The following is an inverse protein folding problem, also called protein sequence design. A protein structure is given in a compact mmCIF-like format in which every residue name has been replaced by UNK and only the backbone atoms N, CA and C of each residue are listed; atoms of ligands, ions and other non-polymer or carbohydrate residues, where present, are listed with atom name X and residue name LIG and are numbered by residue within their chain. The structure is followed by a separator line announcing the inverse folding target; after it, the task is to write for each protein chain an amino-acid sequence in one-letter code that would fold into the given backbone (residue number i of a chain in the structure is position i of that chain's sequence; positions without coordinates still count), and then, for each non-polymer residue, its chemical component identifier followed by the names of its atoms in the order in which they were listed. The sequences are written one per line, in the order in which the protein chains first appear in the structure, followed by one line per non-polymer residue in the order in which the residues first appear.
data_IF_342054535427
#
_entry.id   IF_342054535427
#
_cell.length_a   1.000
_cell.length_b   1.000
_cell.length_c   1.000
_cell.angle_alpha   90.00
_cell.angle_beta   90.00
_cell.angle_gamma   90.00
#
_symmetry.space_group_name_H-M   'P 1'
#
loop_
_entity.id
_entity.type
_entity.pdbx_description
1 polymer ?
#
# COMPACT_ATOMS: atom_id res chain seq x y z
N UNK A 1 -8.32 -9.27 -11.99
CA UNK A 1 -9.64 -9.07 -13.07
C UNK A 1 -9.57 -7.76 -13.85
N UNK A 2 -9.59 -8.39 -15.24
CA UNK A 2 -9.85 -7.27 -16.20
C UNK A 2 -11.19 -6.43 -16.25
N UNK A 3 -10.30 -4.75 -16.52
CA UNK A 3 -11.63 -4.31 -16.29
C UNK A 3 -11.54 -2.80 -18.07
N UNK A 4 -12.59 -2.67 -18.49
CA UNK A 4 -12.46 -1.81 -19.71
C UNK A 4 -12.45 -0.24 -19.35
N UNK A 5 -12.19 0.63 -20.43
CA UNK A 5 -12.61 1.91 -20.19
C UNK A 5 -13.97 2.12 -20.78
N UNK A 6 -14.72 4.05 -20.71
CA UNK A 6 -13.48 4.43 -20.03
C UNK A 6 -14.33 5.07 -18.32
N UNK A 7 -13.35 4.96 -17.73
CA UNK A 7 -13.13 4.73 -16.36
C UNK A 7 -11.76 5.63 -15.52
N UNK A 8 -11.89 6.08 -14.34
CA UNK A 8 -11.02 6.77 -13.94
C UNK A 8 -10.69 5.83 -12.61
N UNK A 9 -9.39 5.04 -12.28
CA UNK A 9 -8.62 4.66 -11.57
C UNK A 9 -8.20 5.15 -10.20
N UNK A 10 -8.31 5.61 -9.13
CA UNK A 10 -7.73 6.50 -8.02
C UNK A 10 -7.15 5.76 -7.16
N UNK A 11 -5.63 5.64 -7.24
CA UNK A 11 -5.04 4.92 -6.06
C UNK A 11 -4.39 5.93 -4.82
N UNK A 12 -4.80 5.61 -3.55
CA UNK A 12 -4.32 6.57 -2.37
C UNK A 12 -4.97 7.86 -2.97
N UNK A 13 -5.73 8.57 -3.23
CA UNK A 13 -6.41 10.06 -3.81
C UNK A 13 -5.14 10.34 -4.27
N UNK A 14 -4.14 10.60 -4.26
CA UNK A 14 -3.12 11.57 -5.05
C UNK A 14 -2.62 10.94 -6.69
N UNK A 15 -3.17 9.19 -6.66
CA UNK A 15 -2.48 8.48 -7.79
C UNK A 15 -3.32 8.17 -8.78
N UNK A 16 -3.98 8.81 -10.00
CA UNK A 16 -4.61 8.89 -10.68
C UNK A 16 -4.26 8.02 -12.40
N UNK A 17 -5.27 7.33 -12.76
CA UNK A 17 -5.11 7.11 -14.08
C UNK A 17 -6.31 6.99 -14.56
N UNK A 18 -6.74 7.58 -15.98
CA UNK A 18 -8.02 7.43 -16.96
C UNK A 18 -7.72 6.38 -17.77
N UNK A 19 -8.25 5.68 -17.80
CA UNK A 19 -8.89 4.56 -18.96
C UNK A 19 -9.89 5.05 -19.67
N UNK A 20 -9.54 5.77 -21.64
CA UNK A 20 -10.13 5.96 -22.62
C UNK A 20 -10.45 4.74 -22.70
N UNK A 21 -11.95 5.16 -24.08
CA UNK A 21 -12.74 3.44 -24.12
C UNK A 21 -11.90 3.15 -25.44
N UNK A 22 -11.73 1.65 -25.30
CA UNK A 22 -10.95 1.05 -26.04
C UNK A 22 -9.72 0.05 -25.40
N UNK A 23 -9.23 0.72 -24.09
CA UNK A 23 -8.46 0.65 -23.19
C UNK A 23 -8.61 -0.77 -22.24
N UNK A 24 -8.20 -1.22 -21.69
CA UNK A 24 -8.62 -2.47 -21.13
C UNK A 24 -6.87 -2.52 -19.97
N UNK A 25 -7.18 -2.71 -18.54
CA UNK A 25 -6.25 -2.78 -17.61
C UNK A 25 -6.33 -4.42 -16.64
N UNK A 26 -5.74 -5.11 -16.37
CA UNK A 26 -5.59 -6.10 -15.55
C UNK A 26 -5.10 -5.71 -13.74
N UNK A 27 -5.96 -5.56 -13.28
CA UNK A 27 -6.04 -5.20 -12.02
C UNK A 27 -5.93 -6.85 -10.71
N UNK A 28 -4.68 -6.70 -9.89
CA UNK A 28 -4.33 -7.62 -9.22
C UNK A 28 -3.84 -7.36 -8.17
N UNK A 29 -4.23 -7.88 -6.94
CA UNK A 29 -3.98 -7.68 -5.44
C UNK A 29 -2.64 -8.29 -5.16
N UNK A 30 -1.34 -7.32 -5.01
CA UNK A 30 -0.52 -7.79 -4.35
C UNK A 30 -0.31 -7.61 -2.98
N UNK A 31 0.29 -9.04 -1.92
CA UNK A 31 0.71 -9.10 -1.10
C UNK A 31 1.47 -8.45 -0.43
N UNK A 32 2.57 -7.68 -1.24
CA UNK A 32 3.54 -6.81 -0.84
C UNK A 32 3.73 -5.76 -0.20
N UNK A 33 2.84 -5.45 -0.32
CA UNK A 33 2.29 -3.72 0.67
C UNK A 33 3.11 -3.54 2.01
N UNK A 34 3.17 -2.04 2.45
CA UNK A 34 4.01 -1.66 3.52
C UNK A 34 4.32 -2.54 4.52
N UNK A 35 4.83 -2.86 4.92
CA UNK A 35 5.24 -3.16 6.19
C UNK A 35 4.62 -2.42 7.50
N UNK A 36 4.06 -3.24 8.49
CA UNK A 36 3.12 -2.87 9.63
C UNK A 36 3.84 -2.61 10.75
N UNK A 37 4.15 -2.01 11.42
CA UNK A 37 5.08 -1.96 12.71
C UNK A 37 4.16 -2.20 13.95
N UNK A 38 4.26 -3.14 14.82
CA UNK A 38 3.64 -3.08 15.92
C UNK A 38 4.76 -2.86 17.27
N UNK A 39 3.63 -1.30 17.28
CA UNK A 39 4.76 -0.44 18.11
C UNK A 39 4.88 -0.80 19.48
N UNK A 40 3.82 -1.63 20.21
CA UNK A 40 3.77 -1.98 21.64
C UNK A 40 5.24 -3.10 21.57
N UNK A 41 4.68 -3.96 20.87
CA UNK A 41 6.28 -5.06 20.86
C UNK A 41 7.70 -3.92 20.29
N UNK A 42 7.79 -3.04 19.55
CA UNK A 42 9.06 -2.72 19.19
C UNK A 42 9.80 -2.08 20.64
N UNK A 43 8.45 -1.11 21.31
CA UNK A 43 8.60 -0.11 22.21
C UNK A 43 9.21 -1.06 23.97
N UNK A 44 8.49 -2.24 24.22
CA UNK A 44 8.71 -3.11 24.91
C UNK A 44 9.83 -3.79 24.80
N UNK A 45 10.30 -4.32 24.11
CA UNK A 45 11.92 -4.81 23.71
C UNK A 45 13.32 -3.60 23.79
N UNK A 46 12.89 -1.94 22.98
CA UNK A 46 13.76 -0.93 23.32
C UNK A 46 13.74 -0.50 24.41
N UNK A 47 12.67 -0.76 25.55
CA UNK A 47 13.26 -0.57 26.69
C UNK A 47 13.80 -1.62 27.67
N UNK A 48 13.56 -2.65 27.36
CA UNK A 48 14.02 -4.49 28.00
C UNK A 48 15.52 -3.93 27.84
N UNK A 49 15.99 -3.97 26.53
CA UNK A 49 17.47 -4.29 25.93
C UNK A 49 18.31 -3.12 25.85
N UNK A 50 17.55 -1.69 26.34
CA UNK A 50 17.92 -0.55 26.53
C UNK A 50 18.73 0.08 24.91
N UNK A 51 17.99 -0.36 24.02
CA UNK A 51 18.56 -0.22 22.89
C UNK A 51 18.10 1.76 22.03
N UNK A 52 17.44 2.22 23.43
CA UNK A 52 16.85 3.72 23.02
C UNK A 52 18.10 4.58 23.33
N UNK A 53 18.92 3.96 24.39
CA UNK A 53 19.78 4.88 24.55
C UNK A 53 21.77 4.95 23.86
N UNK A 54 21.44 4.31 22.84
CA UNK A 54 22.55 4.41 21.39
C UNK A 54 22.47 5.66 20.43
#
# INVERSE_FOLDING_TARGET
VPVEGPLLLAFDGERKRRLVAGEEVVLTVRRDGPRVVDVAAVMSKAAADGSYLR
#
